data_IF_854637693831
#
_entry.id   IF_854637693831
#
_cell.length_a   1.000
_cell.length_b   1.000
_cell.length_c   1.000
_cell.angle_alpha   90.00
_cell.angle_beta   90.00
_cell.angle_gamma   90.00
#
_symmetry.space_group_name_H-M   'P 1'
#
loop_
_entity.id
_entity.type
_entity.pdbx_description
1 polymer ?
#
# COMPACT_ATOMS: atom_id res chain seq x y z
N UNK A 1 10.29 -7.87 -18.56
CA UNK A 1 11.20 -9.12 -17.87
C UNK A 1 11.53 -9.02 -16.23
N UNK A 2 10.37 -10.36 -15.69
CA UNK A 2 11.25 -10.28 -14.25
C UNK A 2 12.78 -10.80 -14.04
N UNK A 3 12.93 -10.05 -12.97
CA UNK A 3 14.64 -10.26 -12.18
C UNK A 3 14.38 -11.02 -11.43
N UNK A 4 15.17 -12.03 -11.68
CA UNK A 4 15.35 -13.29 -10.41
C UNK A 4 16.02 -12.39 -9.01
N UNK A 5 16.38 -13.53 -7.98
CA UNK A 5 17.27 -12.57 -6.69
C UNK A 5 18.25 -11.99 -6.44
N UNK A 6 18.79 -12.80 -7.85
CA UNK A 6 20.34 -12.71 -7.58
C UNK A 6 20.05 -11.26 -8.43
N UNK A 7 19.50 -11.30 -9.67
CA UNK A 7 19.51 -9.85 -10.61
C UNK A 7 18.95 -8.84 -9.73
N UNK A 8 17.48 -8.66 -8.58
CA UNK A 8 17.39 -8.23 -8.08
C UNK A 8 18.92 -7.36 -7.19
N UNK A 9 19.43 -8.39 -6.54
CA UNK A 9 20.23 -7.81 -5.37
C UNK A 9 21.28 -7.24 -6.58
N UNK A 10 22.25 -7.62 -7.10
CA UNK A 10 23.17 -6.92 -8.35
C UNK A 10 22.71 -5.55 -8.44
N UNK A 11 21.10 -5.51 -9.20
CA UNK A 11 20.69 -3.88 -9.30
C UNK A 11 20.78 -3.27 -8.14
N UNK A 12 20.29 -3.75 -7.25
CA UNK A 12 20.28 -2.83 -5.68
C UNK A 12 21.44 -2.36 -5.43
N UNK A 13 22.47 -3.64 -5.61
CA UNK A 13 23.85 -3.08 -5.66
C UNK A 13 24.38 -1.93 -6.21
N UNK A 14 24.62 -2.20 -7.55
CA UNK A 14 24.22 -0.90 -8.13
C UNK A 14 23.62 0.71 -8.51
N UNK A 15 22.64 0.48 -7.33
CA UNK A 15 22.01 1.89 -7.14
C UNK A 15 20.90 1.81 -8.59
N UNK A 16 20.51 0.54 -9.24
CA UNK A 16 19.76 1.12 -10.12
C UNK A 16 18.05 0.27 -9.20
N UNK A 17 18.31 -0.38 -8.42
CA UNK A 17 17.02 -0.71 -7.74
C UNK A 17 17.38 0.37 -6.21
N UNK A 18 16.14 1.34 -6.11
CA UNK A 18 15.90 1.53 -4.48
C UNK A 18 14.63 0.94 -3.48
N UNK A 19 15.22 0.64 -2.15
CA UNK A 19 14.57 0.22 -1.80
C UNK A 19 15.50 0.68 0.25
N UNK A 20 14.79 1.07 1.02
CA UNK A 20 14.92 1.71 1.66
C UNK A 20 14.04 1.98 2.95
N UNK A 21 14.32 1.46 4.26
CA UNK A 21 15.14 0.11 4.35
C UNK A 21 14.87 -1.22 3.84
N UNK A 22 16.17 -1.79 3.35
CA UNK A 22 16.16 -2.71 2.65
C UNK A 22 16.08 -4.06 3.51
N UNK A 23 15.48 -5.08 3.72
CA UNK A 23 15.15 -6.29 4.59
C UNK A 23 15.45 -7.49 3.74
N UNK A 24 16.55 -8.45 4.02
CA UNK A 24 16.91 -9.60 2.94
C UNK A 24 15.85 -10.24 3.18
N UNK A 25 15.55 -10.77 4.23
CA UNK A 25 13.99 -11.50 4.55
C UNK A 25 12.70 -11.37 3.81
N UNK A 26 12.75 -10.05 2.97
CA UNK A 26 11.70 -9.58 2.41
C UNK A 26 11.92 -9.59 1.18
N UNK A 27 13.41 -10.19 0.64
CA UNK A 27 13.27 -10.63 -0.84
C UNK A 27 13.07 -11.71 -0.79
N UNK A 28 12.61 -12.01 -1.95
CA UNK A 28 11.94 -13.14 -2.54
C UNK A 28 12.69 -13.48 -3.92
N UNK A 29 12.03 -15.09 -4.77
CA UNK A 29 12.84 -15.45 -5.86
C UNK A 29 12.63 -14.71 -7.28
N UNK A 30 11.64 -13.75 -6.82
CA UNK A 30 11.30 -12.58 -8.09
C UNK A 30 10.94 -11.47 -7.59
N UNK A 31 10.91 -10.94 -6.83
CA UNK A 31 9.73 -9.99 -6.12
C UNK A 31 10.39 -9.22 -4.60
N UNK A 32 10.16 -8.34 -3.94
CA UNK A 32 10.43 -8.06 -2.92
C UNK A 32 9.03 -7.73 -2.01
N UNK A 33 9.20 -8.16 -0.79
CA UNK A 33 7.41 -7.69 0.28
C UNK A 33 7.62 -6.40 0.69
N UNK A 34 6.87 -5.41 0.36
CA UNK A 34 6.62 -4.17 1.04
C UNK A 34 5.78 -4.40 2.17
N UNK A 35 6.13 -3.29 2.65
CA UNK A 35 5.12 -3.56 4.20
C UNK A 35 3.81 -2.26 3.90
N UNK A 36 3.46 -1.63 4.76
CA UNK A 36 2.46 -1.31 4.71
C UNK A 36 2.48 -0.34 5.98
N UNK A 37 2.85 1.22 5.08
CA UNK A 37 2.92 1.90 6.02
C UNK A 37 1.68 2.45 7.63
N UNK A 38 2.14 3.67 7.92
CA UNK A 38 1.28 4.05 9.50
C UNK A 38 0.38 4.93 9.42
N UNK A 39 -0.24 5.66 8.13
CA UNK A 39 -0.88 6.38 7.43
C UNK A 39 -1.19 5.95 6.27
N UNK A 40 -2.70 7.06 6.23
CA UNK A 40 -3.73 6.54 5.30
C UNK A 40 -5.16 7.44 5.26
N UNK A 41 -5.24 7.50 4.09
CA UNK A 41 -6.68 8.56 3.99
C UNK A 41 -7.80 7.89 3.88
N UNK A 42 -9.17 7.79 4.18
CA UNK A 42 -10.13 7.12 3.46
C UNK A 42 -11.04 7.78 2.46
N UNK A 43 -12.08 7.30 2.17
CA UNK A 43 -12.58 8.10 1.20
C UNK A 43 -13.58 8.91 1.89
N UNK A 44 -14.09 10.20 1.23
CA UNK A 44 -15.17 11.04 2.13
C UNK A 44 -16.20 10.60 1.93
N UNK A 45 -16.92 11.05 3.51
CA UNK A 45 -18.66 10.81 3.16
C UNK A 45 -19.43 11.18 2.05
N UNK A 46 -20.30 10.49 1.61
CA UNK A 46 -21.17 10.81 0.30
C UNK A 46 -21.96 12.08 0.55
N UNK A 47 -22.24 12.85 1.59
CA UNK A 47 -23.25 13.90 1.78
C UNK A 47 -21.85 14.74 1.43
N UNK A 48 -20.70 14.93 1.24
CA UNK A 48 -19.85 15.95 0.74
C UNK A 48 -19.96 16.00 -0.32
N UNK A 49 -20.03 15.09 -1.46
CA UNK A 49 -20.23 15.01 -3.05
C UNK A 49 -21.23 15.36 -4.09
N UNK A 50 -20.72 16.27 -4.91
CA UNK A 50 -21.92 16.60 -5.73
C UNK A 50 -21.96 15.33 -6.37
N UNK A 51 -23.43 15.29 -7.04
CA UNK A 51 -24.28 13.92 -7.64
C UNK A 51 -23.48 13.57 -8.94
N UNK A 52 -22.26 14.43 -9.24
CA UNK A 52 -21.24 14.26 -10.30
C UNK A 52 -19.66 14.47 -10.08
N UNK A 53 -18.99 13.23 -9.86
CA UNK A 53 -17.70 13.10 -9.72
C UNK A 53 -16.94 13.56 -11.17
N UNK A 54 -16.33 15.02 -11.22
CA UNK A 54 -15.47 15.59 -11.94
C UNK A 54 -13.90 15.57 -12.10
N UNK A 55 -13.02 14.73 -12.72
CA UNK A 55 -11.76 14.20 -12.45
C UNK A 55 -10.75 15.23 -13.24
N UNK A 56 -11.91 16.25 -13.57
CA UNK A 56 -11.01 17.48 -14.08
C UNK A 56 -10.97 18.57 -13.18
N UNK A 57 -11.90 18.21 -12.14
CA UNK A 57 -12.15 19.44 -11.53
C UNK A 57 -11.43 19.39 -9.90
N UNK A 58 -10.35 20.15 -9.69
CA UNK A 58 -9.13 19.91 -8.66
C UNK A 58 -10.59 19.79 -7.13
N UNK A 59 -11.59 20.50 -7.08
CA UNK A 59 -12.11 20.48 -5.50
C UNK A 59 -12.67 19.32 -5.56
N UNK A 60 -13.52 18.91 -6.92
CA UNK A 60 -14.30 17.37 -6.82
C UNK A 60 -13.32 16.11 -6.12
N UNK A 61 -11.97 16.39 -6.99
CA UNK A 61 -10.64 15.41 -6.61
C UNK A 61 -10.24 15.25 -5.17
N UNK A 62 -10.07 16.79 -4.74
CA UNK A 62 -9.85 16.80 -3.50
C UNK A 62 -10.59 16.07 -2.19
N UNK A 63 -11.83 16.51 -2.82
CA UNK A 63 -12.99 16.02 -1.71
C UNK A 63 -13.11 14.33 -1.74
N UNK A 64 -12.23 13.79 -2.37
CA UNK A 64 -12.77 12.16 -2.44
C UNK A 64 -11.95 11.70 -1.61
N UNK A 65 -10.80 12.00 -0.55
CA UNK A 65 -10.14 11.60 0.68
C UNK A 65 -10.13 12.50 1.49
N UNK A 66 -10.21 11.55 2.58
CA UNK A 66 -9.83 12.42 4.35
C UNK A 66 -8.95 11.92 4.79
N UNK A 67 -8.24 12.74 5.61
CA UNK A 67 -7.03 11.99 6.54
C UNK A 67 -6.03 13.44 6.35
N UNK A 68 -4.82 12.83 6.47
CA UNK A 68 -4.58 11.81 6.94
C UNK A 68 -4.98 11.04 8.33
N UNK A 69 -5.36 9.95 8.40
CA UNK A 69 -5.39 8.81 9.38
C UNK A 69 -4.10 8.17 10.01
N UNK A 70 -4.07 7.86 11.36
CA UNK A 70 -2.75 6.92 11.90
C UNK A 70 -3.64 5.80 11.68
N UNK A 71 -2.86 4.23 11.77
CA UNK A 71 -3.28 3.37 12.06
C UNK A 71 -3.29 2.91 13.40
N UNK A 72 -4.40 2.09 14.03
CA UNK A 72 -4.35 2.01 15.68
C UNK A 72 -3.60 0.74 15.89
N UNK A 73 -3.36 0.48 17.50
CA UNK A 73 -2.22 -0.15 18.40
C UNK A 73 -3.72 -1.24 18.68
N UNK A 74 -2.86 -2.94 17.39
CA UNK A 74 -3.85 -4.03 18.35
C UNK A 74 -4.48 -4.04 19.23
N UNK A 75 -3.65 -3.87 20.04
CA UNK A 75 -4.22 -3.72 21.88
C UNK A 75 -5.48 -2.70 21.82
N UNK A 76 -5.29 -1.65 21.39
CA UNK A 76 -6.64 -0.55 21.68
C UNK A 76 -7.67 -1.17 20.79
N UNK A 77 -7.40 -1.55 19.68
CA UNK A 77 -8.22 -1.96 18.63
C UNK A 77 -9.35 -3.35 19.71
N UNK A 78 -8.45 -4.28 19.88
CA UNK A 78 -8.92 -5.76 20.39
C UNK A 78 -10.00 -5.45 21.79
N UNK A 79 -9.34 -4.80 22.18
CA UNK A 79 -10.03 -4.45 23.69
C UNK A 79 -11.35 -2.94 23.47
N UNK A 80 -11.26 -2.34 22.34
CA UNK A 80 -12.55 -1.69 21.95
C UNK A 80 -13.87 -2.46 21.18
N UNK A 81 -13.08 -3.44 20.27
CA UNK A 81 -13.98 -4.36 19.49
C UNK A 81 -14.28 -5.69 20.62
N UNK A 82 -14.08 -5.94 21.63
CA UNK A 82 -14.03 -6.70 22.37
C UNK A 82 -13.69 -8.12 21.79
N UNK A 83 -12.53 -8.18 20.84
CA UNK A 83 -11.77 -9.24 20.20
C UNK A 83 -10.69 -9.66 20.36
N UNK A 84 -10.99 -11.00 20.08
CA UNK A 84 -9.02 -11.39 19.94
C UNK A 84 -8.56 -11.60 18.59
N UNK A 85 -7.29 -10.53 18.12
CA UNK A 85 -6.84 -10.14 17.37
C UNK A 85 -5.81 -11.64 17.00
N UNK A 86 -6.20 -12.90 16.58
CA UNK A 86 -5.38 -14.05 16.37
C UNK A 86 -3.74 -13.71 15.41
N UNK A 87 -2.55 -14.15 16.12
CA UNK A 87 -1.73 -14.00 15.08
C UNK A 87 -1.32 -12.47 14.88
N UNK A 88 -1.51 -11.50 15.39
CA UNK A 88 -1.44 -10.07 15.63
C UNK A 88 -0.99 -9.71 17.30
N UNK A 89 0.47 -9.31 16.72
CA UNK A 89 0.98 -8.98 18.38
C UNK A 89 0.17 -7.49 18.65
N UNK A 90 0.02 -7.37 20.08
CA UNK A 90 -0.21 -6.04 20.77
C UNK A 90 -0.05 -4.55 19.98
N UNK A 91 1.44 -4.98 20.18
CA UNK A 91 2.12 -3.56 19.68
C UNK A 91 2.12 -3.22 17.81
N UNK A 92 1.58 -4.36 17.71
CA UNK A 92 1.44 -4.16 15.96
C UNK A 92 0.46 -2.68 15.70
N UNK A 93 0.57 -2.31 14.29
CA UNK A 93 -0.27 -1.55 14.34
C UNK A 93 -1.25 -1.84 12.86
N UNK A 94 -2.55 -1.75 13.05
CA UNK A 94 -3.67 -2.10 11.68
C UNK A 94 -4.78 -1.02 11.06
N UNK A 95 -4.93 -1.29 10.32
CA UNK A 95 -6.21 -0.49 9.77
C UNK A 95 -7.31 -1.77 9.18
N UNK A 96 -8.48 -1.45 9.88
CA UNK A 96 -9.44 -1.85 10.00
C UNK A 96 -10.36 -1.71 8.41
N UNK A 97 -10.92 -2.27 7.60
CA UNK A 97 -11.14 -1.75 6.27
C UNK A 97 -12.59 -2.55 6.72
N UNK A 98 -13.98 -1.84 6.14
CA UNK A 98 -15.11 -2.33 6.14
C UNK A 98 -15.30 -3.06 4.72
N UNK A 99 -16.31 -3.93 4.50
CA UNK A 99 -16.46 -4.47 3.40
C UNK A 99 -16.97 -2.99 2.22
N UNK A 100 -16.47 -3.14 0.79
CA UNK A 100 -16.45 -2.07 -0.33
C UNK A 100 -16.21 -0.92 0.46
N UNK A 101 -14.74 -1.06 1.47
CA UNK A 101 -14.17 0.35 1.68
C UNK A 101 -12.45 -0.06 0.88
N UNK A 102 -12.30 1.89 0.20
CA UNK A 102 -10.77 2.14 -0.85
C UNK A 102 -10.41 2.54 0.90
N UNK A 103 -9.04 2.69 1.03
CA UNK A 103 -8.37 3.42 1.87
C UNK A 103 -7.37 3.75 0.83
N UNK A 104 -6.66 5.08 1.04
CA UNK A 104 -5.27 5.61 0.24
C UNK A 104 -4.08 5.21 1.07
N UNK A 105 -3.26 4.14 1.39
CA UNK A 105 -2.41 3.95 2.35
C UNK A 105 -0.55 4.21 1.20
N UNK A 106 0.26 3.79 2.23
CA UNK A 106 1.46 3.83 1.28
C UNK A 106 2.21 2.66 1.95
N UNK A 107 3.67 2.22 1.35
CA UNK A 107 4.48 1.40 1.58
C UNK A 107 5.42 2.29 2.99
N UNK A 108 6.24 1.20 3.53
CA UNK A 108 6.73 2.02 4.55
C UNK A 108 8.07 2.32 4.70
N UNK A 109 8.42 1.35 2.87
CA UNK A 109 9.88 1.79 2.08
C UNK A 109 9.71 2.81 1.05
N UNK A 110 10.78 3.51 0.84
CA UNK A 110 11.10 4.17 -0.04
C UNK A 110 11.27 2.76 -1.10
N UNK A 111 10.67 3.02 -2.26
CA UNK A 111 10.52 2.19 -3.43
C UNK A 111 10.80 2.50 -5.03
N UNK A 112 11.50 2.13 -5.70
CA UNK A 112 11.57 2.56 -6.93
C UNK A 112 12.44 2.34 -7.87
N UNK A 113 12.69 2.06 -9.19
CA UNK A 113 13.95 2.01 -10.08
C UNK A 113 14.57 3.43 -11.00
N UNK A 114 15.40 2.81 -11.08
CA UNK A 114 16.80 4.13 -11.55
C UNK A 114 17.24 3.71 -12.68
N UNK A 115 17.31 4.68 -14.39
CA UNK A 115 18.12 4.13 -15.09
C UNK A 115 17.43 3.33 -15.96
N UNK A 116 17.68 2.12 -15.92
CA UNK A 116 16.62 1.21 -16.98
C UNK A 116 16.03 0.08 -15.86
N UNK A 117 15.97 0.32 -14.59
CA UNK A 117 14.53 -0.68 -14.24
C UNK A 117 13.43 0.16 -13.55
N UNK A 118 12.29 -0.49 -14.03
CA UNK A 118 10.83 0.03 -13.35
C UNK A 118 10.29 -1.28 -12.64
N UNK A 119 9.80 -0.83 -11.60
CA UNK A 119 9.10 -1.37 -10.41
C UNK A 119 7.95 -1.62 -10.44
N UNK A 120 7.20 -2.64 -10.15
CA UNK A 120 5.60 -3.20 -10.28
C UNK A 120 5.18 -3.18 -9.41
N UNK A 121 4.15 -3.10 -8.83
CA UNK A 121 3.45 -3.36 -7.28
C UNK A 121 2.04 -4.20 -7.65
N UNK A 122 2.32 -5.58 -6.78
CA UNK A 122 0.76 -6.16 -7.49
C UNK A 122 0.40 -6.94 -5.82
N UNK A 123 -0.63 -7.21 -5.65
CA UNK A 123 -0.82 -7.98 -4.15
C UNK A 123 -0.49 -8.98 -4.39
N UNK A 124 0.05 -9.85 -3.27
CA UNK A 124 -0.25 -11.28 -3.28
C UNK A 124 -1.43 -11.96 -3.29
N UNK A 125 -0.84 -13.03 -3.85
CA UNK A 125 -2.18 -13.99 -4.25
C UNK A 125 -3.01 -14.33 -2.80
N UNK A 126 -2.58 -14.44 -1.58
CA UNK A 126 -3.28 -14.50 -0.47
C UNK A 126 -4.27 -13.33 -0.11
N UNK A 127 -3.85 -12.24 -0.62
CA UNK A 127 -4.81 -11.12 -0.20
C UNK A 127 -5.40 -10.86 -1.12
N UNK A 128 -5.45 -11.55 -2.39
CA UNK A 128 -6.35 -11.42 -3.83
C UNK A 128 -7.62 -12.45 -3.02
N UNK A 129 -7.33 -13.84 -2.64
CA UNK A 129 -8.17 -14.98 -2.05
C UNK A 129 -9.05 -14.43 -1.36
N UNK A 130 -8.47 -13.73 -0.51
CA UNK A 130 -9.06 -12.64 0.76
C UNK A 130 -9.82 -11.70 0.56
N UNK A 131 -10.16 -11.44 -0.94
CA UNK A 131 -10.63 -10.16 -1.40
C UNK A 131 -10.43 -8.90 -1.31
N UNK A 132 -8.90 -8.92 -0.84
CA UNK A 132 -8.04 -7.59 -0.52
C UNK A 132 -7.46 -6.82 -2.11
N UNK A 133 -7.81 -5.89 -2.36
CA UNK A 133 -7.00 -5.82 -3.48
C UNK A 133 -6.08 -4.68 -3.47
N UNK A 134 -4.83 -4.37 -3.90
CA UNK A 134 -4.31 -3.94 -4.26
C UNK A 134 -3.53 -2.75 -5.11
N UNK A 135 -3.52 -1.68 -5.50
CA UNK A 135 -3.38 -0.82 -6.71
C UNK A 135 -4.13 -1.19 -7.16
N UNK A 136 -5.66 -1.46 -7.63
CA UNK A 136 -6.19 -1.40 -8.60
C UNK A 136 -5.72 -0.89 -10.03
N UNK A 137 -4.89 -1.50 -10.94
CA UNK A 137 -4.24 -1.66 -11.99
C UNK A 137 -3.12 -0.41 -12.18
N UNK A 138 -3.06 0.28 -10.88
CA UNK A 138 -2.15 1.59 -11.09
C UNK A 138 -0.73 1.18 -10.62
N UNK A 139 -0.02 -0.11 -10.20
CA UNK A 139 0.56 -0.44 -9.47
C UNK A 139 2.51 -0.29 -10.55
N UNK A 140 2.71 1.10 -11.44
CA UNK A 140 3.39 0.71 -12.22
C UNK A 140 4.19 2.13 -11.78
N UNK A 141 5.61 2.25 -11.36
CA UNK A 141 6.45 3.02 -11.44
C UNK A 141 7.02 3.19 -12.73
N UNK A 142 7.25 4.52 -12.66
CA UNK A 142 8.16 4.63 -13.87
C UNK A 142 10.00 4.76 -13.44
N UNK A 143 10.68 5.02 -14.24
CA UNK A 143 11.88 5.29 -14.40
C UNK A 143 12.32 6.39 -13.22
N UNK A 144 13.33 6.44 -12.54
CA UNK A 144 13.10 7.61 -11.34
C UNK A 144 12.23 8.09 -10.73
N UNK A 145 11.33 7.43 -10.48
CA UNK A 145 10.23 7.54 -9.26
C UNK A 145 10.52 6.28 -8.52
N UNK A 146 10.92 7.28 -7.67
CA UNK A 146 11.08 6.47 -5.92
C UNK A 146 10.23 7.34 -4.85
N UNK A 147 9.79 6.35 -4.14
CA UNK A 147 8.91 7.29 -3.27
C UNK A 147 8.58 6.06 -1.95
N UNK A 148 7.76 6.59 -0.93
CA UNK A 148 6.90 5.58 -0.38
C UNK A 148 5.94 5.62 -1.69
N UNK A 149 5.54 4.89 -1.44
CA UNK A 149 4.55 4.58 -3.17
C UNK A 149 2.98 4.50 -2.46
N UNK A 150 1.99 5.11 -2.95
CA UNK A 150 0.52 5.29 -2.70
C UNK A 150 -0.39 4.04 -3.34
N UNK A 151 -1.10 3.19 -2.39
CA UNK A 151 -1.50 2.41 -2.59
C UNK A 151 -3.30 2.47 -2.61
N UNK A 152 -3.88 2.17 -3.59
CA UNK A 152 -5.46 1.61 -3.14
C UNK A 152 -5.47 0.63 -2.75
N UNK A 153 -6.07 0.67 -1.33
CA UNK A 153 -5.91 -1.38 -0.59
C UNK A 153 -8.04 -0.81 -0.57
N UNK A 154 -8.08 -2.00 -1.24
CA UNK A 154 -9.83 -2.24 -1.15
C UNK A 154 -10.14 -3.45 -0.19
N UNK A 155 -11.21 -3.47 0.30
CA UNK A 155 -11.67 -4.53 0.88
C UNK A 155 -13.27 -4.63 -0.11
N UNK A 156 -12.74 -5.77 -1.01
CA UNK A 156 -13.87 -6.47 -1.64
C UNK A 156 -14.80 -7.67 -1.29
N UNK A 157 -15.11 -7.61 -0.01
CA UNK A 157 -15.86 -8.56 0.24
C UNK A 157 -17.00 -8.08 0.82
#
# INVERSE_FOLDING_TARGET
MLLSRDAILRHFNEGNIVIDPFEERKLKTVSYDVSLGNWFWREGHPEGRASVHNLYDEMSTKRVWQGPYQAEWANEVSERLGLELKNIKPEDKIVILRPGETVLAHTDEFIGGRNKVVAKMYARSSLGRNFVEVCKDAGCGDIVYFNLWTMEVTNNS
#
